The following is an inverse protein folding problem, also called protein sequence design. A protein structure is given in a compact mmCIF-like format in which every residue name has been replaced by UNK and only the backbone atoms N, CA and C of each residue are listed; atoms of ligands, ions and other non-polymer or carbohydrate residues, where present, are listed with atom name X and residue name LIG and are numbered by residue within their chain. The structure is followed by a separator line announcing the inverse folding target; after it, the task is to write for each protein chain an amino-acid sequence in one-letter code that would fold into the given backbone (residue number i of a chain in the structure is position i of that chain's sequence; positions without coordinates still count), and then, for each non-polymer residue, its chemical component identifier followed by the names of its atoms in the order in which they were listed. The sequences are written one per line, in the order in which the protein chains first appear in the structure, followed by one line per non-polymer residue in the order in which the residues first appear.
data_IF_737329977384
#
_entry.id   IF_737329977384
#
_cell.length_a   1.000
_cell.length_b   1.000
_cell.length_c   1.000
_cell.angle_alpha   90.00
_cell.angle_beta   90.00
_cell.angle_gamma   90.00
#
_symmetry.space_group_name_H-M   'P 1'
#
loop_
_entity.id
_entity.type
_entity.pdbx_description
1 polymer ?
#
# COMPACT_ATOMS: atom_id res chain seq x y z
N UNK A 1 30.32 19.84 -23.72
CA UNK A 1 28.89 19.74 -23.68
C UNK A 1 28.27 19.67 -22.44
N UNK A 2 28.35 20.33 -21.22
CA UNK A 2 27.63 20.05 -20.32
C UNK A 2 26.03 19.93 -20.76
N UNK A 3 25.69 19.22 -20.49
CA UNK A 3 24.14 18.34 -20.61
C UNK A 3 23.73 18.85 -19.24
N UNK A 4 23.05 19.86 -18.79
CA UNK A 4 22.57 20.40 -17.60
C UNK A 4 21.66 19.23 -17.35
N UNK A 5 21.80 18.31 -16.12
CA UNK A 5 20.87 17.54 -15.38
C UNK A 5 19.70 18.25 -15.02
N UNK A 6 18.85 18.10 -15.54
CA UNK A 6 18.06 19.05 -15.29
C UNK A 6 16.99 18.09 -13.96
N UNK A 7 17.61 18.68 -12.74
CA UNK A 7 16.99 18.06 -11.58
C UNK A 7 15.88 17.54 -11.56
N UNK A 8 14.31 17.11 -11.98
CA UNK A 8 13.18 16.82 -12.09
C UNK A 8 12.75 16.89 -10.95
N UNK A 9 11.22 18.34 -10.79
CA UNK A 9 11.16 18.58 -9.10
C UNK A 9 10.20 17.59 -9.04
N UNK A 10 10.23 17.07 -7.85
CA UNK A 10 9.51 16.33 -7.20
C UNK A 10 8.52 17.06 -6.49
N UNK A 11 7.18 16.78 -6.86
CA UNK A 11 5.90 17.59 -5.57
C UNK A 11 5.10 16.42 -5.00
N UNK A 12 4.60 16.15 -3.97
CA UNK A 12 4.18 15.62 -3.64
C UNK A 12 2.83 15.87 -2.41
N UNK A 13 1.47 15.59 -2.78
CA UNK A 13 0.40 16.35 -1.67
C UNK A 13 -0.15 14.54 -0.95
N UNK A 14 -0.81 14.62 -0.08
CA UNK A 14 -1.00 13.77 0.72
C UNK A 14 -2.41 13.99 1.50
N UNK A 15 -3.64 13.33 1.74
CA UNK A 15 -4.61 13.70 2.45
C UNK A 15 -5.71 12.46 2.52
N UNK A 16 -6.38 12.68 4.17
CA UNK A 16 -7.15 11.35 4.53
C UNK A 16 -8.41 12.48 4.89
N UNK A 17 -9.46 11.44 4.94
CA UNK A 17 -10.46 12.43 4.89
C UNK A 17 -11.73 10.89 5.68
N UNK A 18 -12.24 11.03 6.57
CA UNK A 18 -12.80 9.88 7.28
C UNK A 18 -14.46 9.60 6.32
N UNK A 19 -14.81 10.69 5.85
CA UNK A 19 -16.00 10.65 4.77
C UNK A 19 -17.34 10.59 5.91
N UNK A 20 -17.90 9.69 5.72
CA UNK A 20 -19.35 9.66 6.82
C UNK A 20 -18.71 8.67 7.54
N UNK A 21 -17.47 8.27 7.73
CA UNK A 21 -17.63 6.83 8.99
C UNK A 21 -17.12 7.80 10.27
N UNK A 22 -17.01 7.33 11.44
CA UNK A 22 -16.62 8.00 12.40
C UNK A 22 -15.35 7.78 12.60
N UNK A 23 -14.31 7.03 12.33
CA UNK A 23 -12.68 7.23 12.56
C UNK A 23 -12.18 6.87 11.19
N UNK A 24 -11.23 7.47 10.88
CA UNK A 24 -10.19 7.22 10.23
C UNK A 24 -9.46 5.92 10.05
N UNK A 25 -9.38 4.73 9.61
CA UNK A 25 -9.09 4.20 9.81
C UNK A 25 -8.06 4.04 8.64
N UNK A 26 -7.58 4.44 7.40
CA UNK A 26 -6.36 4.80 6.72
C UNK A 26 -5.13 5.68 7.20
N UNK A 27 -3.86 5.15 7.06
CA UNK A 27 -2.88 5.90 7.27
C UNK A 27 -1.59 6.07 6.08
N UNK A 28 -0.95 7.18 5.50
CA UNK A 28 -0.61 7.43 4.62
C UNK A 28 0.61 8.21 4.95
N UNK A 29 1.72 8.24 4.88
CA UNK A 29 3.18 8.85 5.07
C UNK A 29 3.95 8.90 3.68
N UNK A 30 4.98 10.39 3.32
CA UNK A 30 5.48 10.17 2.34
C UNK A 30 6.36 11.21 2.40
N UNK A 31 8.17 10.74 1.80
CA UNK A 31 9.38 11.15 2.47
C UNK A 31 10.02 11.20 0.85
N UNK A 32 10.01 12.63 0.39
CA UNK A 32 10.60 12.92 -0.71
C UNK A 32 11.62 13.68 -0.19
N UNK A 33 12.87 13.82 0.15
CA UNK A 33 13.37 15.10 0.39
C UNK A 33 13.64 16.14 -0.62
N UNK A 34 13.52 17.47 -0.39
CA UNK A 34 13.54 18.54 -1.46
C UNK A 34 15.19 18.51 -2.02
N UNK A 35 15.15 18.09 -3.17
CA UNK A 35 16.67 18.57 -4.03
C UNK A 35 16.98 16.94 -4.32
N UNK A 36 16.01 15.87 -3.95
CA UNK A 36 16.42 15.06 -4.29
C UNK A 36 15.31 14.14 -5.35
N UNK A 37 15.91 13.22 -6.38
CA UNK A 37 14.91 12.67 -7.12
C UNK A 37 14.59 11.38 -7.15
N UNK A 38 14.81 10.21 -5.64
CA UNK A 38 14.15 10.06 -5.26
C UNK A 38 13.21 9.89 -3.75
N UNK A 39 12.41 8.99 -3.62
CA UNK A 39 11.92 8.53 -2.29
C UNK A 39 11.22 7.97 -2.43
N UNK A 40 9.84 7.84 -1.47
CA UNK A 40 8.67 6.80 -1.14
C UNK A 40 7.42 7.28 -0.29
N UNK A 41 6.57 6.80 -0.72
CA UNK A 41 5.43 6.75 0.26
C UNK A 41 4.98 5.38 0.76
N UNK A 42 4.30 5.47 1.36
CA UNK A 42 3.59 4.27 2.30
C UNK A 42 2.13 4.44 2.30
N UNK A 43 0.99 3.51 1.91
CA UNK A 43 -0.39 3.84 2.45
C UNK A 43 -0.83 2.94 2.99
N UNK A 44 -1.61 2.69 4.19
CA UNK A 44 -2.37 1.49 4.71
C UNK A 44 -3.77 1.75 4.38
N UNK A 45 -4.75 1.01 4.14
CA UNK A 45 -6.27 1.24 4.77
C UNK A 45 -6.16 -0.07 5.50
N UNK A 46 -6.80 0.65 6.74
CA UNK A 46 -6.91 -0.56 7.81
C UNK A 46 -8.37 -0.73 7.96
N UNK A 47 -8.39 -2.37 8.76
CA UNK A 47 -9.49 -2.81 8.85
C UNK A 47 -9.89 -3.81 10.54
N UNK A 48 -10.68 -3.72 11.16
CA UNK A 48 -10.98 -4.29 12.36
C UNK A 48 -12.45 -3.91 12.88
N UNK A 49 -12.42 -4.45 14.07
CA UNK A 49 -13.53 -3.96 15.10
C UNK A 49 -13.13 -2.45 16.11
N UNK A 50 -13.94 -1.83 15.76
CA UNK A 50 -13.70 -0.44 16.85
C UNK A 50 -12.61 0.26 16.41
N UNK A 51 -11.66 0.36 16.88
CA UNK A 51 -10.45 1.10 16.48
C UNK A 51 -9.11 0.94 15.88
N UNK A 52 -9.78 -0.54 16.33
CA UNK A 52 -8.34 -1.66 15.91
C UNK A 52 -8.23 -1.27 14.34
N UNK A 53 -8.83 -0.94 13.41
CA UNK A 53 -8.28 -0.76 11.66
C UNK A 53 -7.33 0.78 11.89
N UNK A 54 -7.83 1.42 12.25
CA UNK A 54 -6.61 2.68 12.59
C UNK A 54 -5.40 2.27 13.24
N UNK A 55 -5.24 1.37 14.18
CA UNK A 55 -3.93 0.74 14.90
C UNK A 55 -3.42 0.05 13.53
N UNK A 56 -3.97 -0.67 13.31
CA UNK A 56 -2.69 -1.75 12.13
C UNK A 56 -2.61 -0.80 11.33
N UNK A 57 -3.29 -0.14 10.27
CA UNK A 57 -2.63 0.99 9.43
C UNK A 57 -1.41 1.52 10.08
N UNK A 58 -1.41 2.37 11.34
CA UNK A 58 -0.55 3.02 11.79
C UNK A 58 0.59 1.85 12.10
N UNK A 59 0.61 1.03 12.23
CA UNK A 59 1.45 -0.34 12.89
C UNK A 59 2.82 -0.64 11.43
N UNK A 60 1.60 -0.82 10.60
CA UNK A 60 1.82 -1.04 9.48
C UNK A 60 3.08 0.03 8.68
N UNK A 61 2.43 1.19 8.40
CA UNK A 61 2.80 2.41 8.11
C UNK A 61 4.30 2.74 8.96
N UNK A 62 3.69 2.46 10.21
CA UNK A 62 5.21 2.72 11.15
C UNK A 62 6.75 2.12 10.90
N UNK A 63 6.02 0.91 10.95
CA UNK A 63 7.07 -0.28 10.15
C UNK A 63 7.96 -0.37 9.42
N UNK A 64 6.92 0.01 8.03
CA UNK A 64 7.65 0.00 6.50
C UNK A 64 8.66 1.27 6.67
N UNK A 65 7.97 2.17 6.87
CA UNK A 65 8.65 3.59 7.22
C UNK A 65 9.83 3.82 7.78
N UNK A 66 10.02 2.86 9.10
CA UNK A 66 11.30 2.84 9.72
C UNK A 66 12.22 1.76 8.48
N UNK A 67 11.65 1.04 8.15
CA UNK A 67 12.75 0.03 6.91
C UNK A 67 12.99 0.96 6.10
N UNK A 68 12.25 1.97 5.38
CA UNK A 68 12.81 2.40 3.87
C UNK A 68 13.55 3.40 4.33
N UNK A 69 13.17 3.98 5.15
CA UNK A 69 14.50 5.21 6.01
C UNK A 69 15.69 4.74 6.04
N UNK A 70 15.95 3.81 6.83
CA UNK A 70 17.12 3.06 6.63
C UNK A 70 18.03 2.68 5.64
N UNK A 71 17.00 2.34 4.52
CA UNK A 71 17.33 1.29 3.27
C UNK A 71 17.45 2.51 1.87
N UNK A 72 16.88 3.75 2.29
CA UNK A 72 16.73 4.31 0.77
C UNK A 72 18.04 5.00 0.23
N UNK A 73 19.26 5.32 0.44
CA UNK A 73 20.15 6.02 0.46
C UNK A 73 21.23 4.72 -0.16
N UNK A 74 20.95 3.61 0.66
CA UNK A 74 21.77 2.26 -0.10
C UNK A 74 21.01 2.10 -1.71
N UNK A 75 19.32 2.09 -1.53
CA UNK A 75 18.77 1.57 -3.29
C UNK A 75 19.15 2.52 -4.23
N UNK A 76 19.15 4.17 -3.90
CA UNK A 76 19.91 4.85 -4.76
C UNK A 76 21.47 4.70 -5.68
N UNK A 77 21.64 3.85 -4.54
CA UNK A 77 23.11 3.63 -5.07
C UNK A 77 23.23 1.63 -6.25
N UNK A 78 22.39 0.96 -5.19
CA UNK A 78 22.32 -0.15 -5.70
C UNK A 78 20.51 -0.52 -6.05
N UNK A 79 20.10 -0.40 -7.27
CA UNK A 79 18.71 -0.46 -7.12
C UNK A 79 18.47 -2.08 -6.85
N UNK A 80 19.32 -3.07 -7.22
CA UNK A 80 19.40 -4.66 -7.66
C UNK A 80 18.67 -5.00 -5.66
N UNK A 81 18.81 -4.74 -5.07
CA UNK A 81 17.95 -4.63 -3.90
C UNK A 81 16.76 -4.47 -3.41
N UNK A 82 16.24 -3.53 -4.26
CA UNK A 82 14.73 -3.21 -4.17
C UNK A 82 13.63 -3.90 -4.01
N UNK A 83 14.06 -5.03 -4.70
CA UNK A 83 12.99 -6.76 -4.79
C UNK A 83 12.54 -6.79 -3.46
N UNK A 84 13.88 -7.32 -2.89
CA UNK A 84 14.19 -7.79 -1.43
C UNK A 84 13.91 -7.30 -0.47
N UNK A 85 13.86 -5.75 -0.51
CA UNK A 85 13.19 -4.50 0.46
C UNK A 85 11.58 -4.18 0.33
N UNK A 86 11.61 -4.71 -0.69
CA UNK A 86 9.73 -4.54 -0.78
C UNK A 86 9.25 -5.78 -0.57
N UNK A 87 9.94 -6.80 -0.55
CA UNK A 87 9.39 -8.38 -0.10
C UNK A 87 9.43 -8.00 1.33
N UNK A 88 10.42 -7.73 2.17
CA UNK A 88 10.97 -7.26 3.34
C UNK A 88 9.78 -6.37 3.76
N UNK A 89 9.63 -5.07 3.65
CA UNK A 89 8.44 -4.33 3.57
C UNK A 89 7.10 -4.73 4.20
N UNK A 90 6.31 -6.17 2.77
CA UNK A 90 5.32 -6.73 3.73
C UNK A 90 5.31 -8.02 4.37
N UNK A 91 6.54 -8.35 5.11
CA UNK A 91 6.58 -9.34 5.74
C UNK A 91 6.86 -8.45 7.15
N UNK A 92 7.28 -7.46 6.81
CA UNK A 92 7.61 -6.85 8.10
C UNK A 92 5.94 -6.11 8.62
N UNK A 93 5.34 -5.61 7.61
CA UNK A 93 4.03 -4.99 7.97
C UNK A 93 3.35 -6.34 8.83
N UNK A 94 3.60 -7.53 8.07
CA UNK A 94 2.68 -8.65 8.17
C UNK A 94 2.84 -9.04 9.78
N UNK A 95 4.05 -8.66 10.00
CA UNK A 95 4.63 -9.17 11.58
C UNK A 95 4.34 -8.70 12.40
N UNK A 96 4.27 -7.51 11.88
CA UNK A 96 3.90 -6.00 13.57
C UNK A 96 2.34 -6.11 13.70
N UNK A 97 1.54 -6.90 12.79
CA UNK A 97 -0.18 -6.92 13.08
C UNK A 97 0.09 -8.28 14.01
N UNK A 98 0.91 -9.33 13.54
CA UNK A 98 0.96 -10.89 14.58
C UNK A 98 1.37 -10.64 15.82
N UNK A 99 2.70 -9.37 15.60
CA UNK A 99 3.01 -9.74 17.08
C UNK A 99 2.26 -8.71 17.95
N UNK A 100 1.88 -7.42 17.34
CA UNK A 100 0.49 -6.54 18.29
C UNK A 100 -0.56 -8.11 18.89
N UNK A 101 -1.20 -8.82 17.54
CA UNK A 101 -2.18 -9.50 18.18
C UNK A 101 -2.37 -10.57 19.06
N UNK A 102 -0.58 -10.87 19.37
CA UNK A 102 -0.11 -12.13 20.26
C UNK A 102 -0.09 -11.50 21.19
N UNK A 103 0.18 -10.22 21.57
CA UNK A 103 0.21 -9.45 23.07
C UNK A 103 -1.30 -8.71 23.48
N UNK A 104 -1.91 -8.66 22.50
CA UNK A 104 -3.04 -7.79 22.63
C UNK A 104 -4.27 -8.41 21.75
N UNK A 105 -4.74 -9.91 22.49
CA UNK A 105 -5.51 -10.80 21.91
C UNK A 105 -7.53 -10.29 21.21
N UNK A 106 -7.57 -8.92 22.11
CA UNK A 106 -8.87 -8.30 21.93
C UNK A 106 -8.46 -7.92 20.45
N UNK A 107 -7.88 -7.70 20.09
CA UNK A 107 -7.31 -7.13 19.00
C UNK A 107 -7.65 -7.97 17.42
N UNK A 108 -7.96 -9.32 17.96
CA UNK A 108 -8.17 -10.51 16.52
C UNK A 108 -8.97 -10.09 15.89
N UNK A 109 -8.49 -9.88 14.54
CA UNK A 109 -9.04 -9.93 12.83
C UNK A 109 -8.97 -8.67 12.58
N UNK A 110 -8.02 -7.80 13.10
CA UNK A 110 -7.14 -6.55 12.90
C UNK A 110 -6.54 -7.02 11.72
N UNK A 111 -6.26 -5.69 10.59
CA UNK A 111 -5.67 -6.13 9.37
C UNK A 111 -5.64 -4.92 8.81
N UNK A 112 -5.05 -4.43 7.43
CA UNK A 112 -4.77 -3.53 6.50
C UNK A 112 -4.46 -3.96 5.37
N UNK A 113 -4.84 -2.90 4.40
CA UNK A 113 -3.91 -2.89 2.78
C UNK A 113 -2.61 -2.65 3.38
N UNK A 114 -1.52 -2.89 2.00
CA UNK A 114 -0.57 -1.74 1.70
C UNK A 114 -0.27 -1.61 1.03
N UNK A 115 0.16 -0.63 0.43
CA UNK A 115 0.65 -0.42 -0.67
C UNK A 115 2.09 0.45 -0.19
N UNK A 116 3.11 0.21 -0.83
CA UNK A 116 4.61 1.11 -0.97
C UNK A 116 4.67 0.91 -2.31
N UNK A 117 5.59 2.79 -2.66
CA UNK A 117 5.74 3.13 -3.80
C UNK A 117 7.06 3.98 -3.46
N UNK A 118 8.38 3.28 -4.09
CA UNK A 118 9.17 3.81 -4.19
C UNK A 118 9.58 4.55 -5.58
N UNK A 119 10.35 6.12 -5.61
CA UNK A 119 10.83 6.69 -6.53
C UNK A 119 12.27 6.75 -6.77
N UNK A 120 12.90 5.91 -7.40
CA UNK A 120 14.53 6.16 -7.39
C UNK A 120 14.81 6.60 -8.95
N UNK A 121 15.65 7.91 -8.68
CA UNK A 121 16.33 8.29 -10.01
C UNK A 121 15.44 8.19 -11.94
N UNK A 122 14.09 8.42 -11.39
CA UNK A 122 12.79 8.14 -12.30
C UNK A 122 12.40 7.23 -12.66
N UNK A 123 12.81 5.77 -11.69
CA UNK A 123 12.22 4.53 -11.95
C UNK A 123 10.75 4.47 -10.68
N UNK A 124 10.02 3.31 -11.06
CA UNK A 124 8.50 3.28 -9.73
C UNK A 124 8.97 2.09 -9.83
N UNK A 125 8.86 1.86 -8.34
CA UNK A 125 8.96 0.20 -7.76
C UNK A 125 7.35 0.58 -7.12
N UNK A 126 7.01 -0.53 -7.17
CA UNK A 126 5.96 -0.77 -6.20
C UNK A 126 5.72 -2.15 -5.42
N UNK A 127 5.23 -2.32 -4.22
CA UNK A 127 4.37 -3.47 -3.68
C UNK A 127 3.12 -3.21 -3.22
N UNK A 128 2.06 -4.14 -3.57
CA UNK A 128 0.97 -3.99 -2.64
C UNK A 128 0.06 -5.07 -2.25
N UNK A 129 -0.30 -5.27 -1.31
CA UNK A 129 -1.29 -6.04 -0.62
C UNK A 129 -3.06 -5.70 -0.20
N UNK A 130 -3.83 -6.27 -0.83
CA UNK A 130 -5.29 -5.88 -0.45
C UNK A 130 -5.85 -5.34 -2.36
N UNK A 131 -6.76 -4.30 -1.78
CA UNK A 131 -7.69 -3.55 -2.95
C UNK A 131 -7.31 -2.49 -2.77
N UNK A 132 -6.29 -1.31 -2.38
CA UNK A 132 -6.40 -0.05 -2.17
C UNK A 132 -5.14 0.01 -3.91
N UNK A 133 -5.60 1.06 -4.78
CA UNK A 133 -5.64 1.13 -5.72
C UNK A 133 -4.21 1.89 -5.96
N UNK A 134 -3.39 1.73 -7.11
CA UNK A 134 -2.38 2.57 -7.30
C UNK A 134 -2.66 3.23 -8.87
N UNK A 135 -2.30 4.36 -9.12
CA UNK A 135 -2.38 4.96 -10.66
C UNK A 135 -1.27 5.29 -10.76
N UNK A 136 -1.21 5.57 -12.34
CA UNK A 136 0.01 6.58 -12.55
C UNK A 136 -0.83 7.15 -13.83
N UNK A 137 -1.08 8.32 -13.27
CA UNK A 137 -1.50 9.43 -14.81
C UNK A 137 -0.16 10.06 -15.65
N UNK A 138 -0.77 9.23 -16.97
CA UNK A 138 0.40 10.00 -18.22
C UNK A 138 -0.40 9.65 -19.34
N UNK A 139 0.28 11.23 -19.63
CA UNK A 139 -0.27 11.38 -21.30
C UNK A 139 -2.08 12.03 -21.35
N UNK A 140 -2.76 11.91 -20.61
CA UNK A 140 -4.09 12.66 -19.96
C UNK A 140 -4.84 10.64 -20.08
N UNK A 141 -4.03 9.46 -19.85
CA UNK A 141 -4.34 8.23 -19.27
C UNK A 141 -4.33 8.30 -17.70
N UNK A 142 -5.13 7.50 -17.06
CA UNK A 142 -4.92 6.91 -15.45
C UNK A 142 -4.94 5.54 -16.20
N UNK A 143 -3.79 4.96 -15.73
CA UNK A 143 -3.24 3.56 -15.78
C UNK A 143 -3.25 3.32 -14.41
N UNK A 144 -3.92 1.92 -13.95
CA UNK A 144 -3.86 0.88 -12.97
C UNK A 144 -2.53 -0.11 -12.96
N UNK A 145 -1.54 0.03 -11.57
CA UNK A 145 -0.23 -0.36 -12.01
C UNK A 145 -0.12 -1.74 -11.10
N UNK A 146 -1.46 -1.88 -10.05
CA UNK A 146 -1.23 -3.06 -9.18
C UNK A 146 -2.45 -3.48 -9.24
N UNK A 147 -2.37 -4.77 -9.27
CA UNK A 147 -4.03 -5.78 -9.01
C UNK A 147 -4.75 -5.83 -7.74
N UNK A 148 -5.97 -6.51 -7.61
CA UNK A 148 -7.31 -6.10 -7.07
C UNK A 148 -6.69 -7.60 -6.15
N UNK A 149 -6.20 -7.93 -4.63
CA UNK A 149 -6.22 -8.37 -3.90
C UNK A 149 -7.61 -9.34 -3.54
N UNK A 150 -8.50 -8.59 -3.56
CA UNK A 150 -9.82 -8.87 -2.94
C UNK A 150 -10.68 -9.83 -3.35
N UNK A 151 -11.23 -10.36 -2.58
CA UNK A 151 -12.70 -11.85 -3.24
C UNK A 151 -13.30 -11.05 -4.39
N UNK A 152 -13.25 -10.02 -4.81
CA UNK A 152 -14.11 -9.21 -5.49
C UNK A 152 -14.08 -9.75 -7.57
N UNK A 153 -13.20 -9.48 -7.57
CA UNK A 153 -13.00 -10.30 -9.09
C UNK A 153 -12.61 -11.79 -9.25
N UNK A 154 -12.53 -12.47 -8.05
CA UNK A 154 -12.41 -14.08 -8.17
C UNK A 154 -13.83 -14.36 -8.42
N UNK A 155 -14.41 -13.91 -7.76
CA UNK A 155 -16.43 -14.16 -7.17
C UNK A 155 -17.05 -13.71 -8.67
N UNK A 156 -16.52 -12.81 -9.60
CA UNK A 156 -16.34 -12.26 -10.38
C UNK A 156 -16.68 -13.74 -12.09
N UNK A 157 -15.44 -13.84 -11.61
CA UNK A 157 -14.44 -14.62 -12.67
C UNK A 157 -15.43 -15.78 -12.29
N UNK A 158 -15.86 -16.30 -11.27
CA UNK A 158 -16.56 -17.66 -10.78
C UNK A 158 -17.70 -17.56 -11.11
N UNK A 159 -18.51 -16.26 -11.15
CA UNK A 159 -19.92 -16.34 -11.91
C UNK A 159 -19.45 -16.53 -13.73
N UNK A 160 -19.01 -15.60 -13.51
CA UNK A 160 -18.47 -15.61 -15.66
C UNK A 160 -18.04 -17.18 -16.20
N UNK A 161 -17.37 -18.03 -15.16
CA UNK A 161 -16.97 -19.25 -15.50
C UNK A 161 -18.11 -20.53 -15.30
N UNK A 162 -19.49 -19.59 -14.43
CA UNK A 162 -20.10 -20.81 -14.26
C UNK A 162 -20.53 -21.58 -12.84
N UNK A 163 -19.49 -21.68 -12.33
CA UNK A 163 -19.64 -22.69 -10.58
C UNK A 163 -19.97 -21.85 -9.54
N UNK A 164 -20.44 -20.26 -9.76
CA UNK A 164 -21.44 -19.94 -8.71
C UNK A 164 -22.06 -18.50 -9.33
N UNK A 165 -23.65 -19.07 -8.81
CA UNK A 165 -24.64 -18.22 -9.67
C UNK A 165 -24.76 -16.89 -8.90
N UNK A 166 -24.84 -15.71 -10.10
CA UNK A 166 -25.43 -14.16 -9.94
C UNK A 166 -25.46 -14.77 -8.07
N UNK A 167 -26.58 -14.92 -7.85
CA UNK A 167 -27.46 -14.88 -6.36
C UNK A 167 -26.62 -15.12 -5.31
N UNK A 168 -25.89 -16.27 -5.45
CA UNK A 168 -24.94 -16.47 -4.52
C UNK A 168 -23.86 -16.20 -4.43
N UNK A 169 -23.30 -15.63 -5.56
CA UNK A 169 -22.01 -13.86 -5.39
C UNK A 169 -22.41 -12.92 -4.59
N UNK A 170 -23.90 -13.26 -5.36
CA UNK A 170 -24.45 -11.51 -3.79
C UNK A 170 -24.66 -11.80 -2.61
N UNK A 171 -24.28 -12.53 -2.43
CA UNK A 171 -24.82 -13.13 -0.86
C UNK A 171 -23.06 -13.89 -0.23
N UNK A 172 -22.09 -13.63 -1.03
CA UNK A 172 -21.53 -14.40 -0.47
C UNK A 172 -20.51 -13.52 0.46
N UNK A 173 -20.03 -14.36 1.59
CA UNK A 173 -19.41 -13.60 2.88
C UNK A 173 -18.25 -12.59 2.47
N UNK A 174 -17.31 -12.97 1.58
CA UNK A 174 -15.96 -12.43 1.36
C UNK A 174 -16.16 -11.34 -0.05
N UNK A 175 -17.77 -10.91 -0.20
CA UNK A 175 -17.79 -10.20 -1.53
C UNK A 175 -17.32 -8.77 -1.08
N UNK A 176 -17.03 -8.46 -0.14
CA UNK A 176 -16.13 -6.91 0.08
C UNK A 176 -15.52 -7.47 0.62
N UNK A 177 -14.64 -8.41 1.00
CA UNK A 177 -13.29 -8.86 1.57
C UNK A 177 -12.01 -8.69 0.21
#
# INVERSE_FOLDING_TARGET
MNSAVTSSRIDVATALHSGARPYQEDCIIADFPIGRDSGFAVLADGMGAHASGNLASKLIVGRVFGLLKTQIDVLETDPDGVQDTLLTCVEQANNAIRDHVRNEPDDRGMGSTLVVLLLLRGNLYWASVGDSPLYVARSGELIRLNEDHSMAPRIKAMVAAGPLSAEKAAMHPDRNA
#
